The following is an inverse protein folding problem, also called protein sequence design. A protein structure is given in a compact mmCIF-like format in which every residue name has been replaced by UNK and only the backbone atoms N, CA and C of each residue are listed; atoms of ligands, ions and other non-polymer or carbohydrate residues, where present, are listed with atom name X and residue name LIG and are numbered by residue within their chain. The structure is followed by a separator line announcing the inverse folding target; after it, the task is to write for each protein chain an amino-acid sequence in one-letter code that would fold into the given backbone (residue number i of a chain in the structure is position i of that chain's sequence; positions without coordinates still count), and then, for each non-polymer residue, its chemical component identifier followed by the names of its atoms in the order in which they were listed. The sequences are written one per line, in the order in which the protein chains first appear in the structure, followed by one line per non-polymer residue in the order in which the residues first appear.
data_IF_759767258836
#
_entry.id   IF_759767258836
#
_cell.length_a   1.000
_cell.length_b   1.000
_cell.length_c   1.000
_cell.angle_alpha   90.00
_cell.angle_beta   90.00
_cell.angle_gamma   90.00
#
_symmetry.space_group_name_H-M   'P 1'
#
loop_
_entity.id
_entity.type
_entity.pdbx_description
1 polymer ?
#
# COMPACT_ATOMS: atom_id res chain seq x y z
N UNK A 1 -13.27 14.13 5.38
CA UNK A 1 -13.66 12.62 5.49
C UNK A 1 -12.85 11.85 5.71
N UNK A 2 -13.14 10.77 6.64
CA UNK A 2 -12.14 9.75 7.16
C UNK A 2 -12.09 8.74 6.28
N UNK A 3 -10.75 8.38 5.94
CA UNK A 3 -10.75 7.07 5.34
C UNK A 3 -11.94 6.07 4.95
N UNK A 4 -12.18 5.45 3.94
CA UNK A 4 -12.70 4.44 3.91
C UNK A 4 -11.91 3.30 3.66
N UNK A 5 -12.08 2.40 4.08
CA UNK A 5 -10.74 1.27 4.23
C UNK A 5 -11.92 -0.03 3.92
N UNK A 6 -11.96 -0.90 3.00
CA UNK A 6 -12.17 -2.25 2.75
C UNK A 6 -10.80 -3.47 2.59
N UNK A 7 -11.05 -4.59 3.21
CA UNK A 7 -10.24 -5.60 2.99
C UNK A 7 -10.75 -7.11 2.59
N UNK A 8 -10.61 -7.66 1.95
CA UNK A 8 -10.40 -9.13 1.68
C UNK A 8 -10.35 -9.86 1.27
N UNK A 9 -9.94 -10.76 1.78
CA UNK A 9 -8.83 -12.18 1.94
C UNK A 9 -9.08 -13.13 -0.10
N UNK A 10 -8.73 -12.83 -0.73
CA UNK A 10 -8.73 -13.58 -2.25
C UNK A 10 -8.03 -14.60 -2.56
N UNK A 11 -8.12 -15.74 -1.83
CA UNK A 11 -7.87 -16.92 -2.32
C UNK A 11 -5.67 -16.72 -1.63
N UNK A 12 -4.91 -17.04 -2.23
CA UNK A 12 -3.78 -16.81 -2.32
C UNK A 12 -3.17 -14.75 -1.53
N UNK A 13 -4.27 -13.99 -1.22
CA UNK A 13 -3.60 -12.62 -1.04
C UNK A 13 -4.75 -12.04 -0.37
N UNK A 14 -4.50 -11.11 0.02
CA UNK A 14 -5.39 -9.99 0.94
C UNK A 14 -5.38 -9.01 -0.56
N UNK A 15 -6.72 -8.39 -0.38
CA UNK A 15 -7.02 -7.57 -1.61
C UNK A 15 -7.14 -6.29 -0.17
N UNK A 16 -7.16 -5.24 -0.07
CA UNK A 16 -7.35 -3.92 0.54
C UNK A 16 -7.70 -2.62 -0.58
N UNK A 17 -8.72 -2.02 0.02
CA UNK A 17 -8.55 -0.72 -0.92
C UNK A 17 -8.96 0.49 -0.06
N UNK A 18 -8.27 1.67 -0.44
CA UNK A 18 -8.33 2.64 0.58
C UNK A 18 -8.68 3.68 -0.36
N UNK A 19 -9.87 4.83 0.10
CA UNK A 19 -10.42 5.84 -0.50
C UNK A 19 -11.00 6.86 0.34
N UNK A 20 -11.31 8.12 -0.30
CA UNK A 20 -11.44 9.31 0.52
C UNK A 20 -10.40 10.52 0.01
N UNK A 21 -9.95 11.80 1.19
CA UNK A 21 -9.39 12.66 0.77
C UNK A 21 -8.04 12.88 1.85
N UNK A 22 -7.09 13.31 1.48
CA UNK A 22 -5.94 13.31 2.13
C UNK A 22 -5.97 14.41 3.22
N UNK A 23 -5.74 14.14 4.10
CA UNK A 23 -5.98 15.49 5.34
C UNK A 23 -4.57 16.11 5.86
N UNK A 24 -3.70 17.05 5.36
CA UNK A 24 -2.46 17.82 5.71
C UNK A 24 -2.67 17.24 7.06
N UNK A 25 -1.36 16.91 7.65
CA UNK A 25 -1.33 16.26 9.21
C UNK A 25 -1.31 15.11 9.55
N UNK A 26 -2.73 14.34 8.90
CA UNK A 26 -3.23 13.53 9.27
C UNK A 26 -2.11 12.04 8.19
N UNK A 27 -2.24 12.16 7.06
CA UNK A 27 -1.71 11.39 5.97
C UNK A 27 -0.81 10.01 6.74
N UNK A 28 0.37 10.76 7.18
CA UNK A 28 1.33 9.52 8.09
C UNK A 28 0.51 8.81 9.13
N UNK A 29 0.11 9.26 10.23
CA UNK A 29 -0.82 8.22 10.95
C UNK A 29 -1.69 7.44 10.36
N UNK A 30 -2.91 7.78 9.34
CA UNK A 30 -3.64 7.27 9.06
C UNK A 30 -3.04 6.19 8.29
N UNK A 31 -2.67 6.17 7.16
CA UNK A 31 -1.59 5.43 6.41
C UNK A 31 -0.56 4.46 7.32
N UNK A 32 0.00 4.64 8.76
CA UNK A 32 0.73 3.41 8.71
C UNK A 32 -0.38 3.02 9.79
N UNK A 33 -1.72 3.27 10.36
CA UNK A 33 -2.88 2.31 11.15
C UNK A 33 -3.21 1.55 9.70
N UNK A 34 -3.31 1.81 8.71
CA UNK A 34 -4.09 1.15 7.87
C UNK A 34 -2.68 -0.15 7.73
N UNK A 35 -1.73 0.62 7.07
CA UNK A 35 -0.84 -1.03 7.16
C UNK A 35 -0.66 -2.05 7.70
N UNK A 36 -0.49 -1.45 9.50
CA UNK A 36 -0.84 -2.07 10.70
C UNK A 36 -2.20 -2.85 10.81
N UNK A 37 -3.18 -3.02 9.99
CA UNK A 37 -4.14 -3.31 9.47
C UNK A 37 -4.40 -4.77 8.95
N UNK A 38 -3.45 -4.26 8.08
CA UNK A 38 -2.76 -5.27 6.79
C UNK A 38 -2.08 -6.03 7.34
N UNK A 39 -1.14 -5.76 7.99
CA UNK A 39 -0.25 -6.49 8.65
C UNK A 39 -1.04 -7.81 9.20
N UNK A 40 -1.70 -7.65 10.05
CA UNK A 40 -3.03 -8.13 11.38
C UNK A 40 -3.72 -9.02 10.59
N UNK A 41 -4.33 -8.86 9.52
CA UNK A 41 -5.10 -9.48 9.16
C UNK A 41 -4.22 -11.05 8.03
N UNK A 42 -3.28 -10.17 7.04
CA UNK A 42 -2.03 -11.46 7.23
C UNK A 42 -1.68 -12.19 7.91
N UNK A 43 -0.98 -12.04 9.11
CA UNK A 43 -1.09 -13.14 9.83
C UNK A 43 -1.90 -13.84 10.42
N UNK A 44 -3.21 -13.03 10.85
CA UNK A 44 -4.55 -14.09 10.77
C UNK A 44 -4.65 -15.05 9.87
N UNK A 45 -4.97 -14.56 8.98
CA UNK A 45 -4.74 -15.42 7.45
C UNK A 45 -4.05 -16.46 7.34
N UNK A 46 -3.20 -16.32 7.60
CA UNK A 46 -1.84 -16.81 6.59
C UNK A 46 -1.29 -16.84 5.54
N UNK A 47 -1.99 -15.42 4.67
CA UNK A 47 -1.38 -14.90 3.77
C UNK A 47 -0.40 -13.85 3.53
N UNK A 48 0.51 -13.71 2.60
CA UNK A 48 1.34 -12.81 3.01
C UNK A 48 1.85 -12.49 1.62
N UNK A 49 0.73 -12.40 0.42
CA UNK A 49 0.66 -11.54 -0.68
C UNK A 49 -0.29 -10.14 -0.32
N UNK A 50 -0.35 -9.16 -0.72
CA UNK A 50 -1.08 -8.21 -0.78
C UNK A 50 -1.13 -6.77 -2.06
N UNK A 51 -2.79 -6.88 -2.20
CA UNK A 51 -3.12 -6.19 -3.40
C UNK A 51 -3.42 -5.01 -2.50
N UNK A 52 -3.11 -3.62 -2.65
CA UNK A 52 -3.47 -2.28 -2.48
C UNK A 52 -4.13 -1.39 -3.85
N UNK A 53 -5.12 -1.15 -3.61
CA UNK A 53 -5.80 -0.12 -4.34
C UNK A 53 -5.85 0.92 -3.61
N UNK A 54 -5.38 2.24 -4.09
CA UNK A 54 -5.49 3.30 -3.65
C UNK A 54 -6.06 4.38 -4.78
N UNK A 55 -7.42 4.85 -4.35
CA UNK A 55 -8.52 5.75 -4.55
C UNK A 55 -8.58 7.05 -3.72
N UNK A 56 -7.23 7.35 -3.17
CA UNK A 56 -7.09 8.50 -2.26
C UNK A 56 -6.81 9.85 -3.09
N UNK A 57 -7.56 10.75 -2.85
CA UNK A 57 -7.89 12.18 -3.72
C UNK A 57 -6.59 12.93 -2.59
N UNK A 58 -6.55 14.10 -3.08
CA UNK A 58 -5.59 15.46 -2.42
C UNK A 58 -4.23 15.05 -2.56
N UNK A 59 -3.53 16.03 -2.81
CA UNK A 59 -1.90 15.85 -2.52
C UNK A 59 -1.24 14.85 -1.85
N UNK A 60 -0.46 14.21 -2.20
CA UNK A 60 0.39 13.65 -1.46
C UNK A 60 1.72 14.12 -1.39
N UNK A 61 2.48 14.40 -0.23
CA UNK A 61 4.21 14.83 0.22
C UNK A 61 4.72 13.78 -0.40
N UNK A 62 5.99 14.20 -0.84
CA UNK A 62 7.39 13.85 -0.73
C UNK A 62 7.67 13.33 0.57
N UNK A 63 7.48 14.14 1.45
CA UNK A 63 8.22 13.88 3.10
C UNK A 63 6.92 13.17 3.53
N UNK A 64 5.81 13.35 3.28
CA UNK A 64 4.61 12.03 3.91
C UNK A 64 4.77 11.00 3.49
N UNK A 65 4.79 10.58 2.62
CA UNK A 65 5.27 9.35 1.36
C UNK A 65 6.73 8.70 1.93
N UNK A 66 7.71 9.38 1.91
CA UNK A 66 9.59 8.67 3.13
C UNK A 66 8.78 8.45 4.44
N UNK A 67 8.25 9.42 5.02
CA UNK A 67 7.54 8.57 6.41
C UNK A 67 7.20 7.93 6.50
N UNK A 68 6.27 7.42 5.77
CA UNK A 68 5.41 6.16 5.88
C UNK A 68 6.05 5.07 5.32
N UNK A 69 6.82 5.18 3.99
CA UNK A 69 7.89 3.96 3.26
C UNK A 69 8.65 3.40 4.43
N UNK A 70 9.59 4.21 5.21
CA UNK A 70 11.04 4.02 6.01
C UNK A 70 10.22 2.99 7.06
N UNK A 71 8.83 3.21 7.37
CA UNK A 71 8.30 2.46 8.24
C UNK A 71 7.70 1.46 8.10
N UNK A 72 7.45 0.65 6.71
CA UNK A 72 6.69 -0.26 6.59
C UNK A 72 7.38 -1.16 6.77
N UNK A 73 8.60 -1.69 6.05
CA UNK A 73 9.54 -3.10 6.80
C UNK A 73 9.42 -3.25 8.13
N UNK A 74 9.39 -2.51 9.08
CA UNK A 74 9.48 -2.69 10.29
C UNK A 74 7.96 -3.27 10.55
N UNK A 75 7.05 -2.91 10.29
CA UNK A 75 5.66 -2.92 10.19
C UNK A 75 5.08 -4.39 9.73
N UNK A 76 5.69 -4.25 8.64
CA UNK A 76 5.02 -5.78 7.53
C UNK A 76 6.23 -6.21 7.62
N UNK A 77 7.19 -6.12 8.28
CA UNK A 77 8.39 -7.34 8.36
C UNK A 77 7.84 -8.61 8.87
N UNK A 78 7.96 -10.47 7.75
CA UNK A 78 7.56 -11.39 8.82
C UNK A 78 6.25 -11.65 8.34
N UNK A 79 5.22 -10.34 8.11
CA UNK A 79 3.96 -10.81 7.75
C UNK A 79 3.11 -10.73 6.45
N UNK A 80 4.11 -9.87 5.35
CA UNK A 80 3.91 -9.41 4.36
C UNK A 80 5.08 -9.45 3.59
N UNK A 81 4.97 -10.45 1.94
CA UNK A 81 6.38 -11.10 1.21
C UNK A 81 6.22 -9.77 0.12
N UNK A 82 5.19 -9.57 -0.18
CA UNK A 82 5.24 -9.21 -1.97
C UNK A 82 3.86 -8.33 -1.82
N UNK A 83 3.93 -6.77 -2.03
CA UNK A 83 2.95 -6.01 -2.36
C UNK A 83 2.64 -5.64 -3.59
N UNK A 84 1.55 -5.22 -4.38
CA UNK A 84 1.13 -4.66 -5.83
C UNK A 84 0.05 -3.62 -5.14
N UNK A 85 0.42 -2.38 -5.64
CA UNK A 85 -0.22 -0.74 -5.58
C UNK A 85 -0.54 -0.23 -6.49
N UNK A 86 -1.81 -0.22 -6.65
CA UNK A 86 -2.39 0.19 -7.70
C UNK A 86 -2.84 1.63 -7.54
N UNK A 87 -2.42 2.75 -8.45
CA UNK A 87 -3.23 3.97 -7.90
C UNK A 87 -3.55 4.49 -8.80
N UNK A 88 -5.15 5.14 -8.46
CA UNK A 88 -6.22 5.96 -9.40
C UNK A 88 -5.96 7.35 -9.36
N UNK A 89 -5.35 7.71 -8.75
CA UNK A 89 -4.96 9.13 -7.97
C UNK A 89 -4.02 10.04 -9.56
N UNK A 90 -4.30 9.06 -10.79
CA UNK A 90 -3.36 9.94 -12.05
C UNK A 90 -1.99 10.09 -12.04
N UNK A 91 -1.15 10.77 -13.11
CA UNK A 91 0.20 11.04 -12.99
C UNK A 91 1.35 11.05 -11.93
N UNK A 92 0.45 12.41 -11.07
CA UNK A 92 0.84 12.99 -10.13
C UNK A 92 1.26 11.98 -8.88
N UNK A 93 0.62 11.57 -8.58
CA UNK A 93 0.04 10.56 -7.51
C UNK A 93 0.89 9.30 -7.98
N UNK A 94 0.94 8.93 -9.02
CA UNK A 94 1.95 7.75 -9.88
C UNK A 94 3.06 8.00 -9.24
N UNK A 95 3.83 9.03 -9.71
CA UNK A 95 4.94 9.31 -9.42
C UNK A 95 5.47 9.81 -8.26
N UNK A 96 4.84 10.58 -6.91
CA UNK A 96 4.82 9.94 -5.64
C UNK A 96 4.85 8.52 -5.05
N UNK A 97 4.01 7.32 -5.83
CA UNK A 97 3.86 6.47 -5.00
C UNK A 97 5.22 5.67 -5.61
N UNK A 98 5.54 5.63 -6.81
CA UNK A 98 6.88 5.25 -7.75
C UNK A 98 8.28 5.22 -6.30
N UNK A 99 8.18 6.72 -5.86
CA UNK A 99 9.33 7.30 -4.99
C UNK A 99 9.19 6.40 -3.75
N UNK A 100 7.66 5.94 -3.28
CA UNK A 100 7.27 5.22 -2.38
C UNK A 100 7.61 3.91 -2.01
N UNK A 101 7.96 3.44 -3.52
CA UNK A 101 8.26 2.02 -3.38
C UNK A 101 10.01 2.14 -3.73
N UNK A 102 10.63 2.89 -4.04
CA UNK A 102 11.72 3.48 -4.30
C UNK A 102 12.65 2.91 -2.86
N UNK A 103 11.64 4.22 -1.73
CA UNK A 103 12.16 4.47 -0.94
C UNK A 103 11.83 2.96 -0.21
N UNK A 104 10.80 2.00 0.16
CA UNK A 104 10.54 0.61 0.58
C UNK A 104 11.57 -0.60 -0.35
N UNK A 105 11.58 -0.50 -1.17
CA UNK A 105 12.30 -1.49 -1.69
C UNK A 105 13.81 -1.21 -1.36
N UNK A 106 14.57 -0.62 -1.21
CA UNK A 106 15.73 -0.22 -0.34
C UNK A 106 16.27 -0.17 0.77
N UNK A 107 15.13 -0.60 1.43
CA UNK A 107 14.74 -0.89 2.63
C UNK A 107 14.28 -2.42 3.13
N UNK A 108 14.70 -3.09 1.86
CA UNK A 108 13.88 -4.96 1.85
C UNK A 108 12.51 -5.20 1.49
N UNK A 109 11.61 -4.30 1.21
CA UNK A 109 10.40 -4.40 1.18
C UNK A 109 10.43 -4.99 -0.36
N UNK A 110 9.74 -6.15 -0.91
CA UNK A 110 9.18 -6.65 -1.97
C UNK A 110 7.87 -6.05 -2.54
N UNK A 111 7.89 -4.49 -3.22
CA UNK A 111 7.14 -4.09 -3.56
C UNK A 111 6.46 -3.32 -4.95
N UNK A 112 5.62 -3.10 -5.71
CA UNK A 112 5.80 -2.64 -6.64
C UNK A 112 4.46 -1.79 -7.00
N UNK A 113 4.78 -0.76 -7.56
CA UNK A 113 3.18 0.28 -7.74
C UNK A 113 2.68 -0.05 -9.43
N UNK A 114 1.71 0.39 -9.81
CA UNK A 114 1.15 -0.20 -10.83
C UNK A 114 -0.11 1.04 -10.86
N UNK A 115 -0.25 1.14 -12.40
CA UNK A 115 -1.46 2.01 -13.14
C UNK A 115 -2.60 1.21 -13.06
N UNK A 116 -2.61 0.08 -13.24
CA UNK A 116 -4.15 -1.02 -13.66
C UNK A 116 -3.86 -2.12 -12.29
N UNK A 117 -5.27 -2.64 -11.53
CA UNK A 117 -5.14 -3.75 -10.70
C UNK A 117 -4.70 -5.00 -11.96
N UNK A 118 -5.32 -5.27 -13.34
CA UNK A 118 -4.83 -6.45 -14.08
C UNK A 118 -2.97 -6.98 -13.80
N UNK A 119 -2.55 -5.80 -14.55
CA UNK A 119 -1.09 -5.70 -14.12
C UNK A 119 -0.46 -5.89 -12.88
N UNK A 120 -0.91 -5.27 -11.77
CA UNK A 120 -0.69 -5.42 -10.43
C UNK A 120 -0.69 -7.25 -10.30
N UNK A 121 -2.07 -7.87 -9.78
CA UNK A 121 -2.62 -8.58 -9.96
C UNK A 121 -1.62 -9.93 -10.77
N UNK A 122 -1.35 -9.51 -11.96
CA UNK A 122 -0.22 -10.82 -12.95
C UNK A 122 1.11 -10.63 -11.93
N UNK A 123 1.64 -9.49 -11.72
CA UNK A 123 2.73 -9.67 -10.88
C UNK A 123 2.82 -10.50 -9.99
N UNK A 124 1.80 -9.90 -9.01
CA UNK A 124 1.68 -10.14 -7.49
C UNK A 124 1.14 -11.86 -7.22
N UNK A 125 0.79 -12.64 -8.55
CA UNK A 125 0.74 -14.25 -8.96
C UNK A 125 1.65 -14.92 -9.70
N UNK A 126 2.92 -14.10 -10.21
CA UNK A 126 3.94 -14.63 -10.64
C UNK A 126 5.00 -15.49 -9.98
N UNK A 127 5.48 -16.23 -9.90
CA UNK A 127 6.52 -17.27 -9.34
C UNK A 127 7.10 -16.64 -9.23
#
# INVERSE_FOLDING_TARGET
MPYRFSMQVNGDYLRFEVSGRRVPGEVVPEMLRLWGMVADECRARGVTRVLGVNGLSGPASHVDVFDISKQLPALLGGAVHRIAFVILGGEQAMRVSQFAEDVAVNRGLNGRVFADEPSALAWLRAP
#
